data_IF_406647217140
#
_entry.id   IF_406647217140
#
_cell.length_a   1.000
_cell.length_b   1.000
_cell.length_c   1.000
_cell.angle_alpha   90.00
_cell.angle_beta   90.00
_cell.angle_gamma   90.00
#
_symmetry.space_group_name_H-M   'P 1'
#
loop_
_entity.id
_entity.type
_entity.pdbx_description
1 polymer ?
#
# COMPACT_ATOMS: atom_id res chain seq x y z
N UNK A 1 -35.17 2.23 -44.06
CA UNK A 1 -33.86 3.29 -44.08
C UNK A 1 -33.91 4.20 -43.37
N UNK A 2 -35.81 4.88 -43.32
CA UNK A 2 -35.54 6.47 -42.82
C UNK A 2 -35.83 6.01 -41.02
N UNK A 3 -36.08 4.89 -40.19
CA UNK A 3 -36.01 4.99 -39.05
C UNK A 3 -34.34 4.72 -38.88
N UNK A 4 -33.50 3.94 -39.24
CA UNK A 4 -31.95 3.59 -39.33
C UNK A 4 -31.20 5.14 -38.79
N UNK A 5 -31.94 5.96 -39.77
CA UNK A 5 -31.34 7.69 -39.78
C UNK A 5 -31.75 8.39 -38.28
N UNK A 6 -32.92 7.73 -38.10
CA UNK A 6 -33.33 8.34 -36.91
C UNK A 6 -33.13 8.21 -35.78
N UNK A 7 -32.68 6.87 -35.68
CA UNK A 7 -32.17 6.25 -34.72
C UNK A 7 -30.71 5.74 -34.56
N UNK A 8 -29.65 6.66 -36.15
CA UNK A 8 -28.28 5.98 -35.98
C UNK A 8 -27.52 5.91 -34.66
N UNK A 9 -27.87 7.36 -34.18
CA UNK A 9 -27.11 8.08 -32.95
C UNK A 9 -27.11 6.65 -31.69
N UNK A 10 -28.44 6.14 -31.57
CA UNK A 10 -28.31 5.20 -30.46
C UNK A 10 -28.03 3.99 -31.02
N UNK A 11 -28.25 3.50 -32.00
CA UNK A 11 -27.71 2.31 -32.86
C UNK A 11 -25.97 2.50 -32.51
N UNK A 12 -25.45 3.32 -32.87
CA UNK A 12 -24.34 3.64 -33.02
C UNK A 12 -23.29 3.48 -31.18
N UNK A 13 -24.04 4.34 -30.63
CA UNK A 13 -23.73 4.71 -29.30
C UNK A 13 -23.99 4.37 -28.20
N UNK A 14 -25.32 2.98 -28.14
CA UNK A 14 -25.45 1.98 -27.12
C UNK A 14 -24.29 0.73 -27.15
N UNK A 15 -23.70 0.28 -28.79
CA UNK A 15 -23.16 -0.95 -28.12
C UNK A 15 -21.61 0.04 -27.91
N UNK A 16 -21.74 1.21 -28.36
CA UNK A 16 -20.03 1.64 -28.18
C UNK A 16 -19.91 1.91 -26.18
N UNK A 17 -21.07 2.14 -25.62
CA UNK A 17 -21.17 2.32 -24.41
C UNK A 17 -20.72 1.22 -23.74
N UNK A 18 -21.99 0.04 -24.10
CA UNK A 18 -21.67 -1.34 -23.72
C UNK A 18 -20.52 -1.80 -23.80
N UNK A 19 -19.85 -2.05 -24.43
CA UNK A 19 -18.47 -2.05 -24.70
C UNK A 19 -17.26 -1.25 -24.01
N UNK A 20 -17.78 -0.40 -24.06
CA UNK A 20 -17.20 1.28 -22.67
C UNK A 20 -17.06 0.60 -21.41
N UNK A 21 -18.06 -0.13 -21.12
CA UNK A 21 -18.45 -0.65 -19.56
C UNK A 21 -18.02 -1.88 -19.40
N UNK A 22 -17.85 -2.94 -20.48
CA UNK A 22 -17.64 -4.14 -20.05
C UNK A 22 -15.82 -4.23 -20.42
N UNK A 23 -15.09 -2.91 -20.98
CA UNK A 23 -13.71 -3.01 -21.09
C UNK A 23 -13.02 -2.27 -19.71
N UNK A 24 -13.90 -1.55 -19.33
CA UNK A 24 -13.83 -1.13 -17.93
C UNK A 24 -13.84 -1.93 -16.68
N UNK A 25 -14.86 -2.80 -17.13
CA UNK A 25 -15.03 -4.37 -15.72
C UNK A 25 -13.83 -4.94 -16.10
N UNK A 26 -13.49 -5.64 -16.92
CA UNK A 26 -12.45 -6.35 -17.44
C UNK A 26 -10.77 -5.82 -16.95
N UNK A 27 -11.00 -4.54 -16.97
CA UNK A 27 -9.24 -3.81 -16.84
C UNK A 27 -9.46 -3.81 -14.95
N UNK A 28 -10.67 -3.62 -14.65
CA UNK A 28 -10.57 -3.13 -12.78
C UNK A 28 -11.04 -4.67 -12.37
N UNK A 29 -11.89 -5.12 -12.54
CA UNK A 29 -12.38 -6.85 -11.91
C UNK A 29 -11.58 -7.85 -12.21
N UNK A 30 -11.05 -8.32 -13.47
CA UNK A 30 -10.55 -8.81 -13.95
C UNK A 30 -9.23 -8.56 -14.07
N UNK A 31 -8.47 -7.89 -14.54
CA UNK A 31 -7.24 -7.63 -14.94
C UNK A 31 -6.60 -7.15 -13.40
N UNK A 32 -7.24 -6.75 -12.60
CA UNK A 32 -6.67 -6.04 -11.67
C UNK A 32 -5.80 -5.02 -11.69
N UNK A 33 -6.42 -3.83 -12.85
CA UNK A 33 -5.07 -2.71 -13.24
C UNK A 33 -5.50 -1.35 -12.69
N UNK A 34 -5.05 -1.52 -11.21
CA UNK A 34 -4.90 -0.60 -10.75
C UNK A 34 -4.28 -0.51 -9.20
N UNK A 35 -3.74 0.68 -8.72
CA UNK A 35 -2.81 0.81 -7.63
C UNK A 35 -3.34 0.34 -6.37
N UNK A 36 -2.88 -0.13 -5.66
CA UNK A 36 -3.59 -0.09 -4.19
C UNK A 36 -2.28 0.16 -2.73
N UNK A 37 -2.51 0.78 -1.63
CA UNK A 37 -1.66 1.13 -1.13
C UNK A 37 -2.10 0.36 0.65
N UNK A 38 -1.04 0.08 0.92
CA UNK A 38 -0.81 -0.70 2.57
C UNK A 38 0.02 -0.11 3.12
N UNK A 39 -0.54 -0.48 4.54
CA UNK A 39 0.75 0.14 5.92
C UNK A 39 1.70 -0.65 6.21
N UNK A 40 2.62 -0.64 6.42
CA UNK A 40 3.73 -1.59 6.62
C UNK A 40 4.23 -1.24 7.66
N UNK A 41 5.61 -2.52 8.44
CA UNK A 41 6.13 -1.99 9.23
C UNK A 41 7.44 -0.88 8.68
N UNK A 42 7.14 -0.03 9.88
CA UNK A 42 8.44 1.25 9.43
C UNK A 42 9.18 1.29 10.87
N UNK A 43 10.28 1.08 10.64
CA UNK A 43 11.36 1.20 12.25
C UNK A 43 11.92 2.12 12.44
N UNK A 44 11.30 2.73 13.06
CA UNK A 44 11.56 4.39 13.61
C UNK A 44 12.87 5.10 14.30
N UNK A 45 13.96 3.73 13.90
CA UNK A 45 15.26 4.07 14.63
C UNK A 45 16.20 3.71 13.67
N UNK A 46 15.91 3.52 12.13
CA UNK A 46 16.68 3.72 10.62
C UNK A 46 16.03 4.29 9.84
N UNK A 47 14.59 4.83 9.69
CA UNK A 47 13.69 5.45 9.08
C UNK A 47 12.75 6.41 9.43
N UNK A 48 12.65 7.35 8.77
CA UNK A 48 11.56 8.35 9.26
C UNK A 48 10.46 7.55 9.02
N UNK A 49 9.19 7.59 10.17
CA UNK A 49 8.05 6.85 10.04
C UNK A 49 6.82 7.72 10.39
N UNK A 50 5.62 7.67 9.96
CA UNK A 50 4.43 8.06 10.37
C UNK A 50 3.97 7.67 11.42
N UNK A 51 3.57 8.25 12.23
CA UNK A 51 3.05 7.94 14.08
C UNK A 51 1.86 7.61 14.03
N UNK A 52 1.00 6.53 14.49
CA UNK A 52 -0.08 6.92 14.96
C UNK A 52 -0.40 6.57 16.24
N UNK A 53 -1.05 7.25 17.14
CA UNK A 53 -1.54 7.16 18.35
C UNK A 53 -2.98 6.65 18.44
N UNK A 54 -3.26 5.58 19.23
CA UNK A 54 -4.86 5.03 19.79
C UNK A 54 -5.08 5.97 20.52
N UNK A 55 -4.56 6.82 21.52
CA UNK A 55 -4.88 7.54 22.57
C UNK A 55 -4.21 8.68 22.85
N UNK A 56 -4.86 9.74 23.12
CA UNK A 56 -4.50 11.17 23.22
C UNK A 56 -3.20 11.53 23.95
N UNK A 57 -2.79 10.21 25.06
CA UNK A 57 -1.62 10.14 25.50
C UNK A 57 -0.39 9.72 24.90
N UNK A 58 -0.34 8.97 23.57
CA UNK A 58 0.44 7.98 22.70
C UNK A 58 1.15 7.18 23.59
N UNK A 59 0.87 6.61 24.56
CA UNK A 59 1.59 5.72 25.75
C UNK A 59 2.02 4.79 24.84
N UNK A 60 1.12 4.33 23.79
CA UNK A 60 1.83 2.98 22.69
C UNK A 60 2.16 3.41 21.30
N UNK A 61 2.96 4.17 20.88
CA UNK A 61 2.51 4.63 19.21
C UNK A 61 2.90 3.44 18.37
N UNK A 62 2.07 3.59 17.27
CA UNK A 62 2.62 2.44 16.24
C UNK A 62 3.16 3.10 15.16
N UNK A 63 4.62 2.77 14.78
CA UNK A 63 5.22 3.14 13.53
C UNK A 63 4.99 2.66 12.24
N UNK A 64 4.81 3.05 11.30
CA UNK A 64 4.40 2.49 9.97
C UNK A 64 5.04 3.30 8.48
N UNK A 65 4.91 2.80 7.26
CA UNK A 65 5.34 3.44 6.62
C UNK A 65 3.79 3.19 4.94
N UNK A 66 3.40 3.62 4.14
CA UNK A 66 2.64 3.70 3.12
C UNK A 66 3.44 2.60 1.83
N UNK A 67 2.82 1.22 1.48
CA UNK A 67 3.13 0.85 0.32
C UNK A 67 2.72 0.82 -0.81
N UNK A 68 3.09 1.02 -2.11
CA UNK A 68 1.84 1.32 -3.13
C UNK A 68 2.39 0.22 -4.14
N UNK A 69 1.07 -0.33 -4.64
CA UNK A 69 1.62 -1.62 -5.04
C UNK A 69 0.31 -1.72 -6.26
N UNK A 70 0.76 -2.41 -7.40
CA UNK A 70 -0.04 -2.81 -8.78
C UNK A 70 -0.94 -4.11 -8.42
N UNK A 71 -2.31 -4.07 -8.13
CA UNK A 71 -3.18 -5.03 -7.82
C UNK A 71 -2.94 -6.22 -8.64
N UNK A 72 -2.72 -6.38 -9.79
CA UNK A 72 -2.58 -7.41 -10.42
C UNK A 72 -1.50 -8.31 -9.95
N UNK A 73 -0.36 -7.55 -9.99
CA UNK A 73 1.48 -8.40 -8.81
C UNK A 73 0.94 -8.92 -7.67
N UNK A 74 0.49 -8.07 -6.98
CA UNK A 74 -0.06 -8.60 -5.41
C UNK A 74 -0.94 -9.87 -5.91
N UNK A 75 -1.69 -9.89 -6.08
CA UNK A 75 -2.63 -11.09 -6.62
C UNK A 75 -1.99 -12.35 -7.09
N UNK A 76 -0.60 -12.25 -7.44
CA UNK A 76 0.58 -13.35 -8.12
C UNK A 76 1.24 -14.10 -6.63
N UNK A 77 1.41 -12.73 -6.14
CA UNK A 77 2.35 -13.07 -4.56
C UNK A 77 1.59 -13.78 -3.57
N UNK A 78 0.53 -12.97 -3.68
CA UNK A 78 -0.67 -13.32 -2.66
C UNK A 78 -1.29 -15.05 -2.87
N UNK A 79 -1.36 -15.41 -3.63
CA UNK A 79 -1.70 -17.04 -4.31
C UNK A 79 -3.18 -16.61 -4.75
N UNK A 80 -3.95 -17.63 -4.27
CA UNK A 80 -5.87 -17.82 -4.86
C UNK A 80 -6.07 -17.42 -4.14
N UNK A 81 -6.15 -16.20 -3.03
CA UNK A 81 -6.85 -15.89 -1.90
C UNK A 81 -6.73 -15.07 -2.47
N UNK A 82 -8.58 -14.57 -2.60
CA UNK A 82 -9.26 -13.94 -3.30
C UNK A 82 -9.57 -12.26 -2.72
N UNK A 83 -8.59 -12.24 -1.33
CA UNK A 83 -8.43 -11.03 -0.58
C UNK A 83 -7.03 -10.46 -0.61
N UNK A 84 -6.99 -9.78 -1.99
CA UNK A 84 -5.51 -8.69 -1.69
C UNK A 84 -5.18 -8.19 -0.22
N UNK A 85 -6.11 -7.99 0.84
CA UNK A 85 -6.26 -7.23 1.75
C UNK A 85 -5.83 -7.76 3.12
N UNK A 86 -5.93 -9.28 2.95
CA UNK A 86 -5.03 -10.15 3.74
C UNK A 86 -3.93 -10.58 3.90
N UNK A 87 -3.43 -9.82 2.85
CA UNK A 87 -1.75 -10.27 2.32
C UNK A 87 -0.97 -9.62 3.15
N UNK A 88 -0.16 -10.40 3.48
CA UNK A 88 1.36 -9.97 4.22
C UNK A 88 2.36 -9.48 3.16
N UNK A 89 2.90 -10.06 2.54
CA UNK A 89 3.43 -9.42 1.17
C UNK A 89 3.07 -7.94 0.70
N UNK A 90 2.11 -7.81 1.18
CA UNK A 90 1.51 -6.45 0.50
C UNK A 90 1.87 -5.08 1.33
N UNK A 91 2.71 -5.66 2.23
CA UNK A 91 2.60 -4.36 3.56
C UNK A 91 4.22 -4.26 3.55
N UNK A 92 5.38 -5.16 2.40
CA UNK A 92 6.91 -4.95 2.18
C UNK A 92 7.05 -4.96 0.68
N UNK A 93 7.87 -4.07 0.31
CA UNK A 93 8.52 -3.93 -0.73
C UNK A 93 9.65 -5.18 -1.20
N UNK A 94 9.82 -6.27 -2.19
CA UNK A 94 10.98 -7.04 -2.52
C UNK A 94 11.99 -5.87 -2.57
N UNK A 95 13.57 -6.64 -2.45
CA UNK A 95 14.43 -6.23 -3.17
C UNK A 95 14.45 -6.06 -4.52
N UNK A 96 14.46 -5.08 -5.31
CA UNK A 96 14.55 -4.73 -6.27
C UNK A 96 13.06 -5.10 -7.34
N UNK A 97 11.94 -5.26 -6.97
CA UNK A 97 10.65 -5.19 -7.42
C UNK A 97 10.53 -3.91 -7.85
N UNK A 98 9.80 -3.62 -9.00
CA UNK A 98 9.47 -3.16 -10.10
C UNK A 98 7.64 -2.82 -9.86
N UNK A 99 7.61 -1.46 -9.24
CA UNK A 99 6.37 -1.25 -9.59
C UNK A 99 5.70 -1.22 -7.65
N UNK A 100 7.24 -1.55 -6.50
CA UNK A 100 6.69 -1.56 -5.45
C UNK A 100 7.42 0.21 -5.22
N UNK A 101 6.67 0.92 -4.84
CA UNK A 101 6.85 2.17 -4.11
C UNK A 101 6.59 2.27 -2.39
N UNK A 102 7.65 2.32 -1.65
CA UNK A 102 7.55 2.74 -0.58
C UNK A 102 7.57 4.19 -0.21
N UNK A 103 7.12 4.91 0.45
CA UNK A 103 6.48 6.10 1.29
C UNK A 103 6.62 6.28 2.74
N UNK A 104 8.03 6.58 3.20
CA UNK A 104 8.15 6.97 4.36
C UNK A 104 8.14 8.16 4.74
N UNK A 105 7.46 8.65 6.11
CA UNK A 105 7.47 10.31 6.23
C UNK A 105 8.23 10.95 6.01
N UNK A 106 7.95 12.40 5.37
CA UNK A 106 8.88 13.21 5.22
C UNK A 106 8.56 14.60 6.13
N UNK A 107 9.22 14.89 6.92
CA UNK A 107 9.00 15.77 8.01
C UNK A 107 9.03 17.16 7.41
N UNK A 108 9.46 17.55 6.23
CA UNK A 108 9.07 18.70 5.73
C UNK A 108 8.11 18.86 5.46
N UNK A 109 7.26 17.40 5.03
CA UNK A 109 5.87 17.66 3.90
C UNK A 109 4.88 17.29 4.88
N UNK A 110 4.83 16.46 5.58
CA UNK A 110 4.00 15.85 6.66
C UNK A 110 4.33 15.89 8.25
N UNK A 111 2.82 16.34 8.34
CA UNK A 111 2.55 15.94 10.07
C UNK A 111 2.34 14.86 10.47
N UNK A 112 3.01 14.45 11.58
CA UNK A 112 3.09 12.95 12.50
C UNK A 112 4.45 12.50 11.86
N UNK A 113 5.38 12.87 11.70
CA UNK A 113 6.82 11.79 11.47
C UNK A 113 7.39 12.19 12.91
N UNK A 114 7.67 10.71 12.89
CA UNK A 114 8.71 10.34 13.60
C UNK A 114 10.24 9.12 13.42
N UNK A 115 10.86 9.87 14.27
CA UNK A 115 12.31 9.34 14.08
C UNK A 115 12.75 9.31 15.41
N UNK A 116 12.88 8.03 15.94
CA UNK A 116 13.49 7.90 17.42
C UNK A 116 15.10 7.10 17.63
N UNK A 117 15.59 8.00 18.24
CA UNK A 117 17.58 7.43 18.43
C UNK A 117 17.81 6.52 19.68
N UNK A 118 18.86 6.03 19.80
CA UNK A 118 19.39 5.10 20.92
C UNK A 118 18.98 5.75 22.02
N UNK A 119 18.66 6.92 22.30
CA UNK A 119 18.62 7.16 23.66
C UNK A 119 16.97 7.26 23.76
N UNK A 120 16.04 7.01 23.14
CA UNK A 120 14.74 6.93 22.90
C UNK A 120 14.17 5.51 23.32
N UNK A 121 15.39 4.34 23.17
CA UNK A 121 15.17 2.82 22.98
C UNK A 121 15.07 2.43 24.66
N UNK A 122 13.91 2.20 25.05
CA UNK A 122 13.36 1.51 26.01
C UNK A 122 14.43 0.72 27.15
N UNK A 123 14.72 0.80 28.67
CA UNK A 123 15.90 0.41 28.91
C UNK A 123 15.58 -1.51 28.81
N UNK A 124 14.07 -1.80 29.05
CA UNK A 124 14.87 -3.60 28.55
C UNK A 124 15.16 -3.89 27.38
N UNK A 125 14.88 -2.92 26.47
CA UNK A 125 15.61 -3.72 25.27
C UNK A 125 16.89 -3.17 25.11
N UNK A 126 17.45 -2.41 25.03
CA UNK A 126 19.01 -2.56 25.83
C UNK A 126 19.77 -3.49 26.76
N UNK A 127 19.27 -4.48 27.24
CA UNK A 127 19.58 -5.17 28.08
C UNK A 127 19.92 -6.51 27.32
N UNK A 128 19.35 -7.00 26.07
CA UNK A 128 19.61 -7.99 25.52
C UNK A 128 20.53 -8.04 24.71
N UNK A 129 21.69 -6.84 24.43
CA UNK A 129 22.75 -6.65 23.72
C UNK A 129 23.65 -8.07 24.11
N UNK A 130 24.42 -9.02 23.08
CA UNK A 130 24.95 -10.12 23.92
C UNK A 130 26.33 -9.62 24.45
N UNK A 131 26.68 -9.91 25.58
CA UNK A 131 27.60 -9.38 26.43
C UNK A 131 28.73 -10.06 25.77
N UNK A 132 29.57 -9.39 25.05
CA UNK A 132 30.74 -10.10 24.33
C UNK A 132 31.57 -10.15 25.73
N UNK A 133 31.40 -11.48 26.34
CA UNK A 133 32.58 -11.78 27.45
C UNK A 133 33.99 -12.42 26.47
N UNK A 134 34.47 -11.53 25.56
CA UNK A 134 36.09 -11.99 25.62
C UNK A 134 36.86 -10.87 25.61
N UNK A 135 37.03 -9.76 26.77
CA UNK A 135 38.39 -9.65 26.93
C UNK A 135 38.74 -10.23 28.15
#
# INVERSE_FOLDING_TARGET
>A
MQHFKRFFLLYTLLPLTLLAFGASYYRFMISYDYPVTFEGYCDPYTKSCFEYCEDDECLEPFYYTWFTRNAAELRNSCGNDFDILECTEAEACSLGEEGCYARYCDPTMDEDCEFLTKDDMPPEELSEAPIDENL
#
